data_IF_692836338427
#
_entry.id   IF_692836338427
#
_cell.length_a   1.000
_cell.length_b   1.000
_cell.length_c   1.000
_cell.angle_alpha   90.00
_cell.angle_beta   90.00
_cell.angle_gamma   90.00
#
_symmetry.space_group_name_H-M   'P 1'
#
loop_
_entity.id
_entity.type
_entity.pdbx_description
1 polymer ?
#
# COMPACT_ATOMS: atom_id res chain seq x y z
N UNK A 1 -24.20 -4.59 -51.04
CA UNK A 1 -23.51 -3.68 -50.32
C UNK A 1 -23.42 -4.94 -48.40
N UNK A 2 -22.25 -4.75 -48.50
CA UNK A 2 -21.72 -5.94 -46.79
C UNK A 2 -21.80 -4.82 -45.82
N UNK A 3 -22.68 -5.36 -45.21
CA UNK A 3 -22.66 -4.20 -43.47
C UNK A 3 -20.93 -5.20 -42.89
N UNK A 4 -20.15 -4.23 -43.06
CA UNK A 4 -18.95 -4.33 -41.92
C UNK A 4 -19.47 -4.81 -40.51
N UNK A 5 -19.63 -5.35 -40.26
CA UNK A 5 -19.89 -5.70 -38.41
C UNK A 5 -18.74 -5.60 -38.12
N UNK A 6 -18.35 -4.08 -37.48
CA UNK A 6 -17.17 -3.67 -36.67
C UNK A 6 -17.63 -4.39 -34.84
N UNK A 7 -17.13 -5.69 -34.93
CA UNK A 7 -17.23 -6.56 -34.00
C UNK A 7 -16.70 -5.63 -32.81
N UNK A 8 -17.10 -5.16 -32.20
CA UNK A 8 -16.62 -4.35 -30.75
C UNK A 8 -15.89 -5.67 -29.54
N UNK A 9 -14.85 -6.32 -29.90
CA UNK A 9 -14.67 -7.04 -28.86
C UNK A 9 -13.50 -6.42 -27.96
N UNK A 10 -14.46 -5.23 -26.97
CA UNK A 10 -13.40 -4.82 -25.75
C UNK A 10 -12.74 -5.99 -24.94
N UNK A 11 -10.96 -5.85 -25.28
CA UNK A 11 -10.33 -6.57 -24.55
C UNK A 11 -10.87 -6.88 -23.11
N UNK A 12 -10.55 -8.16 -22.91
CA UNK A 12 -10.87 -8.77 -21.83
C UNK A 12 -9.77 -8.14 -20.90
N UNK A 13 -10.03 -7.32 -19.65
CA UNK A 13 -9.01 -6.75 -18.74
C UNK A 13 -8.24 -7.85 -18.03
N UNK A 14 -7.03 -7.60 -18.27
CA UNK A 14 -5.94 -8.33 -17.93
C UNK A 14 -6.19 -8.53 -16.96
N UNK A 15 -5.45 -9.34 -15.93
CA UNK A 15 -5.46 -9.86 -14.46
C UNK A 15 -4.17 -8.47 -13.97
N UNK A 16 -4.15 -7.83 -12.47
CA UNK A 16 -3.09 -6.86 -12.39
C UNK A 16 -1.70 -8.19 -12.22
N UNK A 17 -0.42 -6.95 -12.19
CA UNK A 17 0.50 -7.58 -12.65
C UNK A 17 1.02 -8.67 -11.38
N UNK A 18 0.57 -7.98 -10.25
CA UNK A 18 1.05 -7.57 -9.00
C UNK A 18 -0.11 -7.73 -7.70
N UNK A 19 -0.03 -8.05 -6.41
CA UNK A 19 -0.46 -8.45 -5.76
C UNK A 19 -1.39 -6.94 -5.10
N UNK A 20 -0.14 -6.19 -5.06
CA UNK A 20 -0.90 -4.46 -4.63
C UNK A 20 -1.55 -4.06 -5.61
N UNK A 21 -1.20 -3.84 -7.01
CA UNK A 21 -2.00 -3.80 -8.07
C UNK A 21 -3.13 -4.20 -8.05
N UNK A 22 -3.32 -5.52 -7.45
CA UNK A 22 -4.45 -5.86 -7.77
C UNK A 22 -5.87 -5.55 -6.57
N UNK A 23 -4.98 -4.97 -5.24
CA UNK A 23 -5.91 -4.19 -4.12
C UNK A 23 -5.79 -2.98 -4.93
N UNK A 24 -4.81 -1.99 -5.48
CA UNK A 24 -5.44 -0.42 -6.13
C UNK A 24 -6.76 -1.16 -7.06
N UNK A 25 -6.93 -1.90 -7.95
CA UNK A 25 -7.97 -2.18 -8.95
C UNK A 25 -9.04 -2.70 -8.18
N UNK A 26 -9.21 -3.70 -7.10
CA UNK A 26 -9.94 -3.77 -6.48
C UNK A 26 -10.44 -2.63 -5.53
N UNK A 27 -9.95 -2.07 -4.84
CA UNK A 27 -10.47 -0.46 -3.98
C UNK A 27 -11.43 0.48 -4.92
N UNK A 28 -10.56 0.59 -6.19
CA UNK A 28 -11.09 1.57 -7.53
C UNK A 28 -12.35 0.83 -7.47
N UNK A 29 -12.27 0.09 -8.25
CA UNK A 29 -13.98 -1.32 -8.37
C UNK A 29 -15.00 -0.48 -7.24
N UNK A 30 -14.38 -1.16 -6.07
CA UNK A 30 -15.91 -0.39 -5.21
C UNK A 30 -15.83 0.95 -4.97
N UNK A 31 -14.93 2.02 -5.39
CA UNK A 31 -15.14 3.33 -5.26
C UNK A 31 -16.14 3.37 -6.56
N UNK A 32 -15.71 2.95 -7.33
CA UNK A 32 -16.73 3.06 -8.97
C UNK A 32 -18.37 2.49 -8.69
N UNK A 33 -17.85 1.38 -8.13
CA UNK A 33 -19.66 0.58 -7.51
C UNK A 33 -20.38 0.97 -6.48
N UNK A 34 -19.75 1.05 -5.60
CA UNK A 34 -20.35 1.23 -3.82
C UNK A 34 -19.97 2.30 -2.95
N UNK A 35 -18.58 2.84 -3.24
CA UNK A 35 -18.43 3.92 -2.35
C UNK A 35 -17.66 4.49 -2.38
N UNK A 36 -17.81 5.81 -2.93
CA UNK A 36 -16.21 7.08 -2.84
C UNK A 36 -15.23 6.88 -2.22
N UNK A 37 -15.38 6.89 -0.98
CA UNK A 37 -15.06 6.59 0.36
C UNK A 37 -13.99 5.22 0.36
N UNK A 38 -14.34 4.69 -0.87
CA UNK A 38 -13.26 3.12 -0.66
C UNK A 38 -11.80 3.49 -0.19
N UNK A 39 -10.84 3.16 0.37
CA UNK A 39 -9.48 2.75 0.85
C UNK A 39 -8.91 1.63 1.36
N UNK A 40 -7.87 1.59 1.45
CA UNK A 40 -6.43 0.69 2.00
C UNK A 40 -5.99 1.84 2.45
N UNK A 41 -5.73 0.85 3.85
CA UNK A 41 -4.65 0.96 4.78
C UNK A 41 -3.57 -0.01 4.89
N UNK A 42 -2.08 0.06 4.89
CA UNK A 42 -1.13 -0.36 5.41
C UNK A 42 -0.55 -0.03 6.68
N UNK A 43 -0.12 -0.42 7.75
CA UNK A 43 0.75 0.05 8.70
C UNK A 43 1.53 -0.93 8.99
N UNK A 44 2.81 -0.36 9.15
CA UNK A 44 4.45 -1.08 9.63
C UNK A 44 4.56 -0.35 11.07
N UNK A 45 5.06 -1.12 12.14
CA UNK A 45 5.09 -0.76 13.09
C UNK A 45 6.03 -1.49 14.32
N UNK A 46 7.13 -0.49 14.52
CA UNK A 46 7.74 -1.64 15.45
C UNK A 46 7.18 -2.10 16.82
N UNK A 47 7.92 -3.71 17.47
CA UNK A 47 7.48 -3.85 18.41
C UNK A 47 8.44 -3.70 19.58
N UNK A 48 8.22 -3.93 21.17
CA UNK A 48 9.07 -3.70 21.92
C UNK A 48 10.64 -4.41 21.59
N UNK A 49 10.66 -6.04 21.20
CA UNK A 49 11.65 -6.61 21.30
C UNK A 49 12.29 -6.50 19.67
N UNK A 50 12.17 -4.93 18.58
CA UNK A 50 13.08 -4.81 17.56
C UNK A 50 11.87 -5.50 16.68
N UNK A 51 11.05 -6.39 16.30
CA UNK A 51 10.59 -6.74 15.30
C UNK A 51 9.45 -6.14 14.44
N UNK A 52 9.69 -6.14 13.31
CA UNK A 52 8.57 -5.31 13.17
C UNK A 52 7.01 -6.22 12.33
N UNK A 53 5.79 -5.98 12.49
CA UNK A 53 4.66 -5.94 12.12
C UNK A 53 3.71 -4.91 11.57
N UNK A 54 2.92 -5.76 10.54
CA UNK A 54 2.08 -5.36 9.76
C UNK A 54 0.99 -5.92 10.05
N UNK A 55 0.03 -4.27 10.04
CA UNK A 55 -1.56 -4.28 9.62
C UNK A 55 -1.68 -3.94 8.59
N UNK A 56 -3.24 -4.40 8.44
CA UNK A 56 -3.60 -3.69 7.17
C UNK A 56 -5.10 -3.42 6.87
N UNK A 57 -5.85 -2.67 6.60
CA UNK A 57 -7.14 -2.50 6.63
C UNK A 57 -7.84 -2.13 4.86
N UNK A 58 -8.94 -2.55 4.42
CA UNK A 58 -9.77 -1.78 3.66
C UNK A 58 -11.17 -1.61 4.40
N UNK A 59 -11.82 -0.34 3.62
CA UNK A 59 -13.09 0.21 4.53
C UNK A 59 -13.48 0.92 3.15
N UNK A 60 -14.84 0.64 3.17
CA UNK A 60 -15.77 1.32 2.14
C UNK A 60 -17.63 1.46 2.92
N UNK A 61 -18.00 2.81 2.66
CA UNK A 61 -19.25 2.89 3.40
C UNK A 61 -18.78 2.78 4.80
N UNK A 62 -19.75 1.68 5.05
CA UNK A 62 -20.27 1.54 7.00
C UNK A 62 -18.65 -0.02 7.12
N UNK A 63 -18.58 -0.55 5.98
CA UNK A 63 -17.96 -1.67 6.21
C UNK A 63 -16.32 -1.08 6.47
N UNK A 64 -15.75 -2.30 6.97
CA UNK A 64 -14.23 -2.16 7.38
C UNK A 64 -13.71 -3.79 7.87
N UNK A 65 -12.63 -3.68 7.02
CA UNK A 65 -12.40 -5.53 6.94
C UNK A 65 -10.50 -4.71 7.83
N UNK A 66 -10.18 -5.72 8.52
CA UNK A 66 -8.72 -5.97 9.28
C UNK A 66 -7.46 -6.65 9.70
N UNK A 67 -6.68 -7.06 9.77
CA UNK A 67 -5.80 -7.82 10.02
C UNK A 67 -4.70 -6.75 10.76
N UNK A 68 -4.03 -7.63 11.25
CA UNK A 68 -3.09 -7.20 12.51
C UNK A 68 -2.17 -7.64 13.24
N UNK A 69 -0.62 -7.83 13.13
CA UNK A 69 0.67 -8.42 13.54
C UNK A 69 1.36 -9.15 12.49
N UNK A 70 1.13 -9.02 11.11
CA UNK A 70 1.53 -10.08 10.32
C UNK A 70 3.02 -9.36 10.16
N UNK A 71 3.87 -10.86 9.54
CA UNK A 71 5.22 -10.59 9.16
C UNK A 71 5.96 -9.76 8.04
N UNK A 72 4.88 -9.67 7.35
CA UNK A 72 5.16 -8.44 6.08
C UNK A 72 4.40 -7.84 5.82
N UNK A 73 4.24 -6.71 4.97
CA UNK A 73 3.00 -6.40 3.62
C UNK A 73 2.41 -7.15 3.04
N UNK A 74 3.15 -8.14 2.09
CA UNK A 74 2.61 -9.04 1.63
C UNK A 74 1.22 -10.55 1.97
N UNK A 75 2.20 -10.48 3.36
CA UNK A 75 0.95 -11.32 4.41
C UNK A 75 -0.15 -10.60 4.93
N UNK A 76 0.23 -9.34 5.24
CA UNK A 76 -0.99 -8.52 5.87
C UNK A 76 -2.40 -8.43 4.35
N UNK A 77 -1.25 -7.98 3.34
CA UNK A 77 -2.68 -7.86 2.12
C UNK A 77 -3.26 -8.91 2.14
N UNK A 78 -2.84 -10.40 1.84
CA UNK A 78 -3.29 -11.55 1.73
C UNK A 78 -4.21 -11.91 2.83
N UNK A 79 -3.94 -11.65 3.85
CA UNK A 79 -4.79 -12.31 5.19
C UNK A 79 -5.83 -11.04 5.06
N UNK A 80 -5.66 -9.85 4.85
CA UNK A 80 -7.12 -9.00 4.62
C UNK A 80 -7.83 -9.24 3.45
N UNK A 81 -7.39 -9.75 2.29
CA UNK A 81 -8.19 -10.23 1.08
C UNK A 81 -8.93 -11.54 1.95
N UNK A 82 -8.35 -12.63 2.54
CA UNK A 82 -9.35 -13.16 3.20
C UNK A 82 -10.35 -13.20 3.75
N UNK A 83 -10.13 -12.25 4.68
CA UNK A 83 -11.20 -11.77 5.52
C UNK A 83 -12.40 -10.78 4.65
N UNK A 84 -12.04 -9.91 3.43
CA UNK A 84 -12.99 -9.52 3.01
C UNK A 84 -13.58 -10.61 2.16
N UNK A 85 -13.21 -11.99 1.25
CA UNK A 85 -13.77 -12.82 0.60
C UNK A 85 -14.54 -13.56 1.39
N UNK A 86 -14.22 -13.08 2.53
CA UNK A 86 -15.01 -14.53 3.88
C UNK A 86 -16.51 -13.64 3.86
N UNK A 87 -16.38 -12.11 3.77
CA UNK A 87 -17.41 -11.38 4.23
C UNK A 87 -18.47 -9.95 3.50
N UNK A 88 -17.48 -10.17 2.49
CA UNK A 88 -18.26 -9.60 1.29
C UNK A 88 -18.59 -10.22 -0.01
N UNK A 89 -19.23 -10.29 -0.86
CA UNK A 89 -19.65 -10.75 -2.19
C UNK A 89 -19.19 -8.90 -2.84
N UNK A 90 -17.70 -8.93 -3.38
CA UNK A 90 -17.88 -7.71 -4.44
C UNK A 90 -17.76 -7.64 -5.68
N UNK A 91 -17.41 -8.45 -6.31
CA UNK A 91 -17.74 -8.76 -7.95
C UNK A 91 -18.50 -9.24 -8.14
N UNK A 92 -19.43 -8.24 -9.19
CA UNK A 92 -20.56 -8.94 -9.93
C UNK A 92 -20.62 -9.36 -10.99
N UNK A 93 -19.30 -9.39 -11.54
CA UNK A 93 -18.90 -9.59 -13.19
C UNK A 93 -17.52 -10.76 -13.47
N UNK A 94 -17.87 -11.74 -13.82
CA UNK A 94 -16.67 -12.24 -14.27
C UNK A 94 -15.20 -11.91 -14.84
N UNK A 95 -15.73 -10.19 -15.65
CA UNK A 95 -14.51 -9.54 -16.01
C UNK A 95 -13.97 -9.04 -14.10
N UNK A 96 -14.72 -8.49 -13.56
CA UNK A 96 -13.97 -7.71 -12.19
C UNK A 96 -13.30 -8.71 -11.55
N UNK A 97 -13.95 -9.89 -11.33
CA UNK A 97 -13.22 -10.87 -10.80
C UNK A 97 -11.73 -11.12 -10.80
N UNK A 98 -11.35 -11.15 -12.00
CA UNK A 98 -9.87 -10.36 -12.55
C UNK A 98 -9.48 -9.19 -11.56
N UNK A 99 -9.47 -8.75 -11.21
CA UNK A 99 -9.36 -7.96 -9.89
C UNK A 99 -9.12 -8.58 -8.83
N UNK A 100 -9.18 -9.38 -8.04
CA UNK A 100 -9.01 -10.22 -6.96
C UNK A 100 -7.79 -9.93 -6.68
N UNK A 101 -7.24 -9.61 -4.94
CA UNK A 101 -5.73 -9.67 -4.76
C UNK A 101 -6.06 -11.13 -4.31
N UNK A 102 -5.96 -12.23 -4.96
CA UNK A 102 -5.98 -13.51 -4.78
C UNK A 102 -5.09 -14.57 -5.79
N UNK A 103 -4.43 -15.55 -5.30
CA UNK A 103 -3.97 -16.57 -6.15
C UNK A 103 -2.14 -15.49 -6.90
N UNK A 104 -1.72 -15.08 -5.83
CA UNK A 104 -0.02 -14.47 -6.33
C UNK A 104 0.29 -15.26 -5.65
N UNK A 105 1.47 -15.49 -6.19
CA UNK A 105 2.82 -15.72 -5.42
C UNK A 105 3.68 -15.02 -4.28
N UNK A 106 4.46 -15.63 -3.59
CA UNK A 106 5.22 -14.97 -2.88
C UNK A 106 5.87 -13.89 -2.99
N UNK A 107 6.42 -13.48 -4.42
CA UNK A 107 7.40 -12.68 -4.67
C UNK A 107 6.53 -11.94 -5.74
N UNK A 108 5.24 -12.26 -5.83
CA UNK A 108 4.07 -11.63 -7.26
C UNK A 108 3.52 -10.48 -6.59
N UNK A 109 3.71 -10.13 -4.65
CA UNK A 109 2.94 -9.13 -4.13
C UNK A 109 3.63 -7.92 -4.04
N UNK A 110 4.55 -7.56 -4.65
CA UNK A 110 5.06 -6.35 -4.53
C UNK A 110 5.89 -6.42 -6.09
N UNK A 111 6.58 -5.48 -7.42
CA UNK A 111 7.27 -5.49 -7.99
C UNK A 111 8.47 -5.02 -6.98
N UNK A 112 10.22 -5.47 -7.37
CA UNK A 112 11.04 -5.71 -6.65
C UNK A 112 11.47 -4.29 -6.73
N UNK A 113 11.31 -3.43 -7.08
CA UNK A 113 11.96 -1.49 -6.93
C UNK A 113 10.81 -1.30 -5.69
N UNK A 114 9.24 -1.51 -5.65
CA UNK A 114 8.71 -1.21 -4.40
C UNK A 114 9.18 -1.72 -2.90
N UNK A 115 9.19 -3.39 -3.42
CA UNK A 115 9.84 -4.15 -2.21
C UNK A 115 10.80 -3.36 -1.30
N UNK A 116 11.80 -3.35 -2.41
CA UNK A 116 13.74 -2.71 -1.98
C UNK A 116 13.14 -1.23 -1.19
N UNK A 117 12.73 -0.21 -1.66
CA UNK A 117 12.58 1.35 -1.11
C UNK A 117 11.43 0.76 0.22
N UNK A 118 10.62 0.05 0.01
CA UNK A 118 9.93 -0.16 1.32
C UNK A 118 10.72 -0.71 2.34
N UNK A 119 11.99 -1.62 1.67
CA UNK A 119 12.24 -2.58 3.44
C UNK A 119 13.55 -1.87 3.61
N UNK A 120 13.85 -0.60 2.51
CA UNK A 120 14.74 0.30 3.09
C UNK A 120 14.15 1.15 3.95
N UNK A 121 13.13 1.78 4.05
CA UNK A 121 12.38 2.73 4.75
C UNK A 121 12.45 2.48 5.93
N UNK A 122 11.51 1.14 6.54
CA UNK A 122 11.68 0.17 7.16
C UNK A 122 12.48 0.23 8.22
N UNK A 123 13.49 -0.19 7.47
CA UNK A 123 14.86 -0.74 8.03
C UNK A 123 15.39 0.72 8.34
N UNK A 124 15.57 1.60 7.86
CA UNK A 124 16.71 3.17 8.56
C UNK A 124 15.65 3.24 9.53
N UNK A 125 14.21 3.47 9.45
CA UNK A 125 13.24 4.12 10.53
C UNK A 125 13.69 3.26 11.51
N UNK A 126 13.52 1.72 11.53
CA UNK A 126 13.81 0.94 12.65
C UNK A 126 14.89 0.90 13.25
N UNK A 127 15.98 1.22 12.68
CA UNK A 127 17.56 1.43 13.14
C UNK A 127 17.37 2.86 13.95
N UNK A 128 16.77 4.39 13.50
CA UNK A 128 17.01 5.43 13.82
C UNK A 128 16.23 5.38 15.52
N UNK A 129 15.30 4.93 15.52
CA UNK A 129 13.93 5.35 16.45
C UNK A 129 13.62 4.11 17.10
N UNK A 130 14.01 3.09 17.08
CA UNK A 130 13.84 1.55 17.94
C UNK A 130 12.53 1.19 17.60
N UNK A 131 12.07 1.12 19.09
CA UNK A 131 10.65 0.36 18.69
C UNK A 131 9.51 1.82 19.09
N UNK A 132 9.60 2.63 18.94
CA UNK A 132 8.80 3.96 19.19
C UNK A 132 8.85 4.67 17.92
N UNK A 133 8.00 3.55 16.79
CA UNK A 133 7.66 4.43 15.16
C UNK A 133 6.72 3.41 14.80
N UNK A 134 6.00 4.09 13.53
CA UNK A 134 5.06 3.20 12.71
C UNK A 134 5.38 3.96 11.62
N UNK A 135 5.32 3.38 10.36
CA UNK A 135 4.43 4.11 8.82
C UNK A 135 3.03 3.46 8.75
N UNK A 136 2.37 4.82 8.63
CA UNK A 136 1.05 4.38 7.69
C UNK A 136 0.85 4.85 6.03
N UNK A 137 0.95 3.76 5.52
CA UNK A 137 0.31 3.77 4.30
C UNK A 137 -0.99 3.74 3.77
N UNK A 138 -1.56 4.65 2.85
CA UNK A 138 -3.07 4.62 2.32
C UNK A 138 -3.09 5.16 1.06
N UNK A 139 -3.77 4.25 0.47
CA UNK A 139 -4.32 3.89 -0.72
C UNK A 139 -5.92 4.91 -1.20
N UNK A 140 -6.38 5.59 -1.93
CA UNK A 140 -7.20 6.28 -2.35
C UNK A 140 -7.53 5.99 -3.75
N UNK A 141 -8.23 5.57 -4.38
CA UNK A 141 -8.75 6.28 -5.98
C UNK A 141 -9.42 7.61 -6.26
N UNK A 142 -8.77 8.42 -5.62
CA UNK A 142 -8.67 9.84 -5.95
C UNK A 142 -8.33 10.32 -7.75
N UNK A 143 -9.00 11.01 -8.56
CA UNK A 143 -8.81 11.50 -9.40
C UNK A 143 -6.90 11.86 -9.96
N UNK A 144 -6.74 12.68 -9.06
CA UNK A 144 -5.35 13.55 -9.32
C UNK A 144 -4.38 12.16 -8.71
N UNK A 145 -3.76 12.13 -9.17
CA UNK A 145 -2.55 10.54 -9.36
C UNK A 145 -1.75 10.56 -8.41
N UNK A 146 -1.03 12.49 -8.47
CA UNK A 146 -0.06 12.35 -7.26
C UNK A 146 -0.69 12.32 -5.50
N UNK A 147 -1.91 11.77 -5.59
CA UNK A 147 -2.18 11.87 -4.23
C UNK A 147 -3.17 10.81 -4.05
N UNK A 148 -2.51 9.55 -4.78
CA UNK A 148 -3.36 8.33 -4.95
C UNK A 148 -3.03 7.59 -3.64
N UNK A 149 -1.16 7.92 -3.52
CA UNK A 149 -0.66 6.77 -2.54
C UNK A 149 -0.44 8.16 -1.10
N UNK A 150 -0.52 8.09 -0.39
CA UNK A 150 -0.33 8.66 1.21
C UNK A 150 0.51 7.81 1.80
N UNK A 151 1.92 8.49 2.50
CA UNK A 151 2.60 7.69 3.61
C UNK A 151 3.01 8.94 4.63
N UNK A 152 3.15 8.15 6.22
CA UNK A 152 3.20 9.07 6.81
C UNK A 152 3.99 8.03 8.07
N UNK A 153 5.18 8.78 8.24
CA UNK A 153 6.19 8.43 9.62
C UNK A 153 5.91 9.24 10.70
N UNK A 154 5.50 8.44 11.98
CA UNK A 154 5.23 9.08 13.36
C UNK A 154 6.44 7.96 14.26
N UNK A 155 6.73 9.05 14.93
CA UNK A 155 7.96 8.71 15.53
C UNK A 155 8.06 9.31 16.95
N UNK A 156 8.50 8.76 18.38
CA UNK A 156 8.76 9.30 19.44
C UNK A 156 7.40 10.33 20.58
N UNK A 157 6.44 8.77 20.07
CA UNK A 157 5.18 9.29 20.74
C UNK A 157 4.49 10.47 20.12
N UNK A 158 4.84 10.81 18.87
CA UNK A 158 4.36 11.55 17.97
C UNK A 158 4.92 12.78 18.15
N UNK A 159 5.67 12.95 18.54
CA UNK A 159 6.72 14.11 18.55
C UNK A 159 7.63 14.46 16.92
N UNK A 160 7.64 13.45 15.96
CA UNK A 160 8.46 13.36 14.92
C UNK A 160 6.90 12.92 14.04
N UNK A 161 6.55 14.03 12.92
CA UNK A 161 5.37 13.42 11.93
C UNK A 161 5.70 14.08 10.56
N UNK A 162 5.86 12.79 9.66
CA UNK A 162 6.88 13.36 8.46
C UNK A 162 5.45 12.70 7.40
N UNK A 163 5.15 13.72 6.43
CA UNK A 163 4.42 13.03 5.38
C UNK A 163 4.87 13.23 3.90
N UNK A 164 4.21 12.51 3.13
CA UNK A 164 4.04 12.29 1.76
C UNK A 164 3.35 11.89 1.02
N UNK A 165 3.38 11.98 -0.42
CA UNK A 165 2.69 11.75 -0.90
C UNK A 165 2.94 11.25 -2.53
N UNK A 166 2.36 10.44 -3.37
CA UNK A 166 3.22 10.03 -4.63
C UNK A 166 1.66 8.83 -5.94
N UNK A 167 1.84 8.80 -7.01
CA UNK A 167 1.13 8.29 -7.58
C UNK A 167 1.24 6.96 -7.86
N UNK A 168 2.60 6.15 -6.89
CA UNK A 168 2.41 5.06 -6.57
C UNK A 168 2.67 4.76 -5.19
N UNK A 169 3.03 3.39 -4.64
CA UNK A 169 3.33 3.15 -3.18
C UNK A 169 4.91 3.56 -3.48
N UNK A 170 5.59 3.40 -4.52
CA UNK A 170 7.26 3.66 -4.63
C UNK A 170 7.76 5.00 -4.44
N UNK A 171 6.64 5.47 -5.37
CA UNK A 171 6.97 7.36 -4.72
C UNK A 171 6.47 8.44 -3.38
N UNK A 172 5.77 7.35 -2.99
CA UNK A 172 4.88 8.05 -1.90
C UNK A 172 6.36 7.24 -0.98
N UNK A 173 6.96 6.07 -0.64
CA UNK A 173 8.03 5.92 -0.10
C UNK A 173 9.39 6.40 0.18
N UNK A 174 9.58 6.84 -1.22
CA UNK A 174 10.80 7.48 -2.12
C UNK A 174 10.65 8.87 -1.49
N UNK A 175 9.54 9.47 -1.44
CA UNK A 175 9.43 11.23 -0.71
C UNK A 175 9.18 11.09 0.97
N UNK A 176 8.84 9.68 1.57
CA UNK A 176 8.66 10.20 2.67
C UNK A 176 10.33 9.64 3.24
N UNK A 177 11.02 8.81 2.51
CA UNK A 177 12.39 8.67 2.82
C UNK A 177 12.72 10.23 2.95
N UNK A 178 12.56 10.74 1.68
CA UNK A 178 13.37 12.74 1.27
C UNK A 178 13.62 13.27 2.43
N UNK A 179 12.20 13.03 2.79
CA UNK A 179 11.02 14.19 3.70
C UNK A 179 12.05 13.98 5.43
N UNK A 180 12.49 12.24 5.49
CA UNK A 180 12.76 12.04 6.83
C UNK A 180 14.58 12.10 6.88
N UNK A 181 14.64 12.68 6.04
CA UNK A 181 16.33 12.36 5.98
C UNK A 181 16.97 13.58 6.59
N UNK A 182 16.33 14.66 6.57
CA UNK A 182 17.25 15.59 7.95
C UNK A 182 17.53 14.89 9.77
N UNK A 183 15.63 14.42 9.80
CA UNK A 183 15.90 13.90 11.18
C UNK A 183 16.89 12.26 10.76
N UNK A 184 16.72 11.31 10.26
CA UNK A 184 18.08 10.37 10.24
C UNK A 184 19.58 11.23 10.29
N UNK A 185 19.70 12.36 10.08
CA UNK A 185 21.16 12.73 9.68
C UNK A 185 21.10 13.49 11.73
N UNK A 186 20.52 14.06 11.91
CA UNK A 186 20.00 14.76 13.14
C UNK A 186 20.62 13.43 14.26
N UNK A 187 20.14 12.13 14.01
CA UNK A 187 20.26 10.91 15.11
C UNK A 187 21.35 9.97 14.57
N UNK A 188 22.44 10.17 13.26
CA UNK A 188 23.29 9.44 13.34
C UNK A 188 24.51 10.07 14.04
N UNK A 189 24.32 11.37 14.46
CA UNK A 189 25.70 12.12 14.82
C UNK A 189 26.88 12.05 13.60
N UNK A 190 26.09 12.27 12.59
CA UNK A 190 26.96 12.15 11.61
C UNK A 190 26.89 13.66 10.62
N UNK A 191 27.35 14.58 10.57
CA UNK A 191 26.76 15.73 9.70
C UNK A 191 27.12 15.22 7.99
N UNK A 192 26.54 15.92 6.96
CA UNK A 192 26.41 15.91 5.98
C UNK A 192 27.39 15.97 5.14
N UNK A 193 28.37 16.37 6.16
CA UNK A 193 30.24 16.05 5.65
C UNK A 193 30.89 14.91 5.36
N UNK A 194 30.04 13.94 6.45
CA UNK A 194 30.49 12.69 6.61
C UNK A 194 30.19 11.66 5.57
N UNK A 195 29.60 12.06 4.49
CA UNK A 195 28.39 10.92 3.54
C UNK A 195 28.84 11.26 2.30
N UNK A 196 30.07 12.28 1.94
CA UNK A 196 30.49 12.72 1.05
C UNK A 196 31.81 12.04 0.72
#
# INVERSE_FOLDING_TARGET
MAKDDTIDTRPIPKRPENGLLAWQATIGYISSQYSLDAMLTAQAAALDDGRVVWSAAASWGRNRESVEGLPSLPAALRELWREVDRNHVIFETRGALLKRPANYAENEWLDADTAAILERLVHVTGAVYGGDWHIVLMYQPVESPASRFQARLLAKGGAIQIGAHGASLRDACHTLYRNAAPHYAAHSGKTLADLT
#
